data_IF_366183866326
#
_entry.id   IF_366183866326
#
_cell.length_a   1.000
_cell.length_b   1.000
_cell.length_c   1.000
_cell.angle_alpha   90.00
_cell.angle_beta   90.00
_cell.angle_gamma   90.00
#
_symmetry.space_group_name_H-M   'P 1'
#
loop_
_entity.id
_entity.type
_entity.pdbx_description
1 polymer ?
#
# COMPACT_ATOMS: atom_id res chain seq x y z
N UNK A 1 45.79 -31.54 13.67
CA UNK A 1 44.84 -32.23 12.98
C UNK A 1 43.50 -31.68 12.74
N UNK A 2 43.24 -30.58 11.62
CA UNK A 2 41.73 -29.71 12.16
C UNK A 2 41.54 -30.05 9.96
N UNK A 3 40.90 -30.29 9.82
CA UNK A 3 40.53 -30.84 8.28
C UNK A 3 40.03 -29.44 8.01
N UNK A 4 40.63 -28.54 6.74
CA UNK A 4 39.26 -27.30 6.40
C UNK A 4 38.30 -27.94 5.93
N UNK A 5 36.95 -27.25 6.66
CA UNK A 5 36.06 -27.13 5.71
C UNK A 5 36.13 -26.86 4.22
N UNK A 6 35.72 -27.79 3.68
CA UNK A 6 35.70 -27.84 1.98
C UNK A 6 34.56 -26.74 1.87
N UNK A 7 34.66 -25.15 1.35
CA UNK A 7 34.10 -24.44 1.10
C UNK A 7 33.56 -24.96 -0.50
N UNK A 8 32.55 -25.50 -0.13
CA UNK A 8 32.23 -25.74 -1.49
C UNK A 8 31.42 -24.79 -2.40
N UNK A 9 32.18 -24.35 -3.66
CA UNK A 9 31.80 -23.54 -4.47
C UNK A 9 30.20 -24.04 -4.90
N UNK A 10 29.19 -22.72 -5.15
CA UNK A 10 28.33 -22.98 -5.06
C UNK A 10 28.43 -23.11 -7.31
N UNK A 11 27.73 -24.88 -7.73
CA UNK A 11 27.88 -25.15 -9.14
C UNK A 11 27.48 -24.28 -9.79
N UNK A 12 28.62 -24.07 -10.98
CA UNK A 12 27.48 -22.89 -11.91
C UNK A 12 26.24 -23.98 -12.99
N UNK A 13 24.71 -23.37 -12.47
CA UNK A 13 24.14 -23.94 -12.94
C UNK A 13 23.05 -24.17 -12.05
N UNK A 14 23.42 -23.67 -10.63
CA UNK A 14 22.52 -24.35 -9.57
C UNK A 14 21.36 -23.17 -9.42
N UNK A 15 20.02 -23.33 -10.01
CA UNK A 15 18.70 -22.66 -9.95
C UNK A 15 19.11 -21.78 -8.84
N UNK A 16 18.77 -20.60 -8.99
CA UNK A 16 18.93 -19.53 -7.70
C UNK A 16 17.51 -19.59 -7.43
N UNK A 17 17.38 -19.85 -5.94
CA UNK A 17 15.97 -20.19 -5.53
C UNK A 17 14.96 -19.07 -5.50
N UNK A 18 13.36 -19.06 -5.95
CA UNK A 18 12.68 -17.84 -6.36
C UNK A 18 12.74 -17.10 -5.03
N UNK A 19 13.06 -15.87 -4.67
CA UNK A 19 12.60 -15.59 -3.51
C UNK A 19 10.76 -15.30 -2.99
N UNK A 20 10.68 -15.47 -2.55
CA UNK A 20 9.47 -15.42 -1.21
C UNK A 20 8.86 -14.36 -0.73
N UNK A 21 7.54 -13.45 -1.86
CA UNK A 21 7.74 -12.44 -1.59
C UNK A 21 6.13 -12.02 -0.76
N UNK A 22 6.34 -11.22 0.55
CA UNK A 22 4.98 -10.53 1.18
C UNK A 22 4.53 -10.71 0.47
N UNK A 23 2.81 -11.35 1.47
CA UNK A 23 1.20 -11.33 0.39
C UNK A 23 1.19 -12.47 -0.61
N UNK A 24 2.62 -12.74 -1.48
CA UNK A 24 2.33 -13.04 -2.91
C UNK A 24 3.32 -14.70 -2.84
N UNK A 25 3.97 -14.96 -1.71
CA UNK A 25 4.65 -16.25 -1.43
C UNK A 25 5.71 -16.42 -2.79
N UNK A 26 5.92 -17.23 -3.69
CA UNK A 26 6.01 -17.47 -4.35
C UNK A 26 5.40 -17.25 -6.01
N UNK A 27 4.06 -17.34 -5.89
CA UNK A 27 3.02 -17.35 -7.03
C UNK A 27 3.65 -16.03 -7.98
N UNK A 28 4.21 -15.22 -7.78
CA UNK A 28 4.62 -13.96 -8.52
C UNK A 28 5.16 -14.75 -9.68
N UNK A 29 6.13 -15.15 -9.43
CA UNK A 29 7.14 -15.81 -10.44
C UNK A 29 6.22 -16.54 -11.61
N UNK A 30 5.28 -17.58 -11.63
CA UNK A 30 4.23 -18.32 -12.26
C UNK A 30 2.91 -17.90 -12.54
N UNK A 31 2.90 -16.44 -12.22
CA UNK A 31 1.38 -15.37 -12.25
C UNK A 31 0.26 -16.54 -12.74
N UNK A 32 0.42 -17.20 -11.77
CA UNK A 32 -1.01 -18.46 -12.09
C UNK A 32 -2.29 -18.50 -11.71
N UNK A 33 -3.02 -18.94 -11.63
CA UNK A 33 -4.62 -18.67 -11.16
C UNK A 33 -4.50 -18.39 -9.46
N UNK A 34 -3.56 -18.91 -8.46
CA UNK A 34 -3.65 -18.57 -7.32
C UNK A 34 -2.85 -17.09 -6.95
N UNK A 35 -2.13 -16.73 -8.24
CA UNK A 35 -1.77 -15.32 -7.77
C UNK A 35 -2.84 -14.36 -8.14
N UNK A 36 -3.63 -14.41 -9.30
CA UNK A 36 -5.05 -13.82 -9.30
C UNK A 36 -5.68 -13.93 -8.53
N UNK A 37 -6.01 -14.82 -7.75
CA UNK A 37 -7.05 -15.44 -6.70
C UNK A 37 -6.57 -14.31 -5.35
N UNK A 38 -5.51 -14.15 -5.24
CA UNK A 38 -4.90 -13.76 -4.11
C UNK A 38 -4.86 -11.87 -4.33
N UNK A 39 -4.85 -11.27 -5.66
CA UNK A 39 -5.02 -10.42 -5.88
C UNK A 39 -6.20 -9.58 -6.09
N UNK A 40 -7.27 -10.55 -6.50
CA UNK A 40 -8.71 -9.92 -6.39
C UNK A 40 -9.11 -10.21 -4.83
N UNK A 41 -8.96 -11.21 -4.07
CA UNK A 41 -9.38 -10.81 -2.74
C UNK A 41 -8.48 -9.92 -2.31
N UNK A 42 -7.16 -9.10 -2.75
CA UNK A 42 -6.67 -7.99 -1.93
C UNK A 42 -8.02 -6.53 -2.46
N UNK A 43 -7.99 -6.87 -3.43
CA UNK A 43 -8.65 -5.76 -4.56
C UNK A 43 -10.40 -5.58 -3.83
N UNK A 44 -10.89 -6.64 -3.94
CA UNK A 44 -12.03 -6.72 -3.04
C UNK A 44 -11.99 -6.49 -1.63
N UNK A 45 -10.67 -6.77 -0.42
CA UNK A 45 -10.77 -6.45 0.69
C UNK A 45 -10.55 -4.86 0.96
N UNK A 46 -9.80 -4.26 -0.14
CA UNK A 46 -9.46 -2.41 0.02
C UNK A 46 -10.34 -1.78 -0.65
N UNK A 47 -11.72 -2.16 -1.52
CA UNK A 47 -12.80 -1.72 -1.75
C UNK A 47 -13.18 -1.56 -1.24
N UNK A 48 -13.51 -2.63 -0.17
CA UNK A 48 -15.18 -2.58 0.73
C UNK A 48 -14.01 -1.91 1.88
N UNK A 49 -12.64 -1.95 2.19
CA UNK A 49 -12.26 -0.97 3.26
C UNK A 49 -12.61 0.88 2.47
N UNK A 50 -12.41 1.26 1.55
CA UNK A 50 -12.74 1.62 1.01
C UNK A 50 -13.97 2.61 1.11
N UNK A 51 -15.18 1.27 0.59
CA UNK A 51 -16.64 2.11 1.07
C UNK A 51 -16.67 2.19 2.31
N UNK A 52 -16.57 1.33 3.37
CA UNK A 52 -17.03 1.36 4.70
C UNK A 52 -16.20 2.55 5.37
N UNK A 53 -14.77 2.87 4.99
CA UNK A 53 -14.65 4.26 5.31
C UNK A 53 -14.84 5.84 5.06
N UNK A 54 -15.78 5.14 3.79
CA UNK A 54 -16.44 6.93 3.06
C UNK A 54 -17.54 6.98 3.59
N UNK A 55 -18.31 5.64 4.10
CA UNK A 55 -19.69 5.52 4.81
C UNK A 55 -19.74 6.19 6.32
N UNK A 56 -18.52 5.71 6.74
CA UNK A 56 -18.14 5.94 8.15
C UNK A 56 -17.33 7.63 8.00
N UNK A 57 -17.14 8.11 7.25
CA UNK A 57 -16.50 9.81 7.07
C UNK A 57 -17.69 10.68 6.53
N UNK A 58 -18.90 9.96 6.33
CA UNK A 58 -20.23 10.83 5.97
C UNK A 58 -21.23 10.71 6.49
N UNK A 59 -21.20 9.95 7.91
CA UNK A 59 -22.01 9.79 9.29
C UNK A 59 -21.34 10.67 10.02
N UNK A 60 -19.71 10.89 9.97
CA UNK A 60 -19.24 12.03 10.76
C UNK A 60 -19.83 12.90 10.55
N UNK A 61 -19.62 13.30 9.24
CA UNK A 61 -19.69 14.64 8.65
C UNK A 61 -21.79 14.80 9.02
N UNK A 62 -21.81 14.38 8.72
CA UNK A 62 -23.30 14.65 8.86
C UNK A 62 -23.77 14.91 10.17
N UNK A 63 -23.42 14.50 11.53
CA UNK A 63 -23.26 14.78 12.22
C UNK A 63 -22.72 15.88 12.68
N UNK A 64 -21.88 16.65 12.31
CA UNK A 64 -21.31 17.74 11.95
C UNK A 64 -22.18 18.83 11.51
N UNK A 65 -22.56 18.30 10.38
CA UNK A 65 -23.63 19.48 9.54
C UNK A 65 -24.85 19.51 10.21
N UNK A 66 -25.53 18.84 10.81
CA UNK A 66 -26.62 18.88 11.54
C UNK A 66 -26.82 20.78 12.43
N UNK A 67 -25.21 20.33 12.72
CA UNK A 67 -25.23 22.01 14.18
C UNK A 67 -25.15 23.08 13.24
N UNK A 68 -25.09 23.39 11.90
CA UNK A 68 -24.76 24.73 11.06
C UNK A 68 -25.99 24.81 10.52
N UNK A 69 -26.39 26.07 10.60
CA UNK A 69 -27.18 26.81 10.21
C UNK A 69 -27.42 26.27 8.15
N UNK A 70 -28.90 26.38 8.34
CA UNK A 70 -29.04 26.16 6.37
C UNK A 70 -28.05 26.96 5.15
N UNK A 71 -28.20 28.29 5.97
CA UNK A 71 -27.29 28.88 4.61
C UNK A 71 -25.77 28.27 4.62
N UNK A 72 -25.25 28.19 6.06
CA UNK A 72 -23.59 28.03 6.37
C UNK A 72 -23.53 26.48 5.98
N UNK A 73 -24.54 25.55 5.38
CA UNK A 73 -24.33 24.00 5.16
C UNK A 73 -24.25 23.97 3.67
N UNK A 74 -25.15 24.45 3.01
CA UNK A 74 -24.60 24.94 1.43
C UNK A 74 -23.34 25.48 1.09
N UNK A 75 -22.77 26.44 1.61
CA UNK A 75 -21.01 26.39 1.40
C UNK A 75 -20.46 25.63 1.87
N UNK A 76 -20.52 25.59 2.74
CA UNK A 76 -19.58 24.26 4.02
C UNK A 76 -19.15 23.06 3.01
N UNK A 77 -20.64 22.50 2.52
CA UNK A 77 -20.44 21.59 1.30
C UNK A 77 -20.10 21.53 0.41
N UNK A 78 -19.92 22.78 -0.32
CA UNK A 78 -19.41 23.17 -1.95
C UNK A 78 -17.91 22.90 -0.88
N UNK A 79 -17.10 23.93 -0.25
CA UNK A 79 -16.04 23.61 0.23
C UNK A 79 -15.35 22.07 0.24
N UNK A 80 -16.48 21.59 1.11
CA UNK A 80 -15.58 20.13 1.42
C UNK A 80 -15.80 18.95 0.26
N UNK A 81 -16.71 19.12 -0.67
CA UNK A 81 -16.68 19.01 -1.97
C UNK A 81 -15.67 18.83 -2.84
N UNK A 82 -15.01 20.05 -3.34
CA UNK A 82 -14.04 20.85 -3.83
C UNK A 82 -12.84 20.21 -3.05
N UNK A 83 -12.87 20.63 -0.96
CA UNK A 83 -11.83 19.74 -1.18
C UNK A 83 -11.53 18.23 -0.92
N UNK A 84 -12.62 17.83 -1.04
CA UNK A 84 -12.35 16.15 -1.47
C UNK A 84 -11.73 15.66 -2.60
N UNK A 85 -12.50 16.56 -3.50
CA UNK A 85 -11.63 16.33 -5.06
C UNK A 85 -10.47 16.72 -5.21
N UNK A 86 -10.01 17.63 -4.76
CA UNK A 86 -8.81 18.13 -4.66
C UNK A 86 -7.71 16.93 -4.03
N UNK A 87 -7.89 16.63 -2.82
CA UNK A 87 -7.18 15.76 -2.09
C UNK A 87 -7.01 14.19 -2.75
N UNK A 88 -8.46 13.66 -3.36
CA UNK A 88 -8.44 12.19 -4.07
C UNK A 88 -7.34 12.36 -4.75
N UNK A 89 -7.27 13.77 -5.73
CA UNK A 89 -6.59 13.85 -6.93
C UNK A 89 -4.96 13.93 -6.54
N UNK A 90 -4.82 14.67 -5.44
CA UNK A 90 -3.64 14.49 -4.85
C UNK A 90 -3.39 13.29 -4.37
N UNK A 91 -3.68 12.47 -3.93
CA UNK A 91 -3.62 11.38 -3.57
C UNK A 91 -3.24 10.01 -4.17
N UNK A 92 -4.10 10.40 -5.21
CA UNK A 92 -3.77 9.40 -6.55
C UNK A 92 -2.34 10.23 -7.12
N UNK A 93 -1.65 11.35 -7.44
CA UNK A 93 -0.51 11.83 -7.79
C UNK A 93 0.59 11.16 -6.81
N UNK A 94 0.38 11.18 -5.44
CA UNK A 94 1.04 10.36 -4.24
C UNK A 94 1.31 9.56 -4.61
N UNK A 95 0.63 8.51 -4.35
CA UNK A 95 0.85 7.86 -5.13
C UNK A 95 1.59 7.07 -6.55
N UNK A 96 0.99 7.46 -7.59
CA UNK A 96 1.70 7.49 -8.67
C UNK A 96 3.20 8.01 -9.16
N UNK A 97 3.82 8.80 -8.06
CA UNK A 97 4.89 9.26 -8.15
C UNK A 97 5.84 8.61 -6.96
N UNK A 98 5.27 8.12 -6.02
CA UNK A 98 6.26 6.94 -5.11
C UNK A 98 6.21 6.04 -5.67
N UNK A 99 4.84 5.19 -7.00
CA UNK A 99 5.10 3.63 -7.15
C UNK A 99 6.35 4.06 -8.50
N UNK A 100 6.09 5.26 -9.45
CA UNK A 100 7.33 5.65 -9.83
C UNK A 100 8.52 5.23 -9.64
N UNK A 101 8.64 6.20 -8.31
CA UNK A 101 9.87 6.12 -7.59
C UNK A 101 10.57 5.09 -7.18
N UNK A 102 9.75 3.92 -6.64
CA UNK A 102 9.86 2.76 -6.13
C UNK A 102 9.96 1.71 -7.45
N UNK A 103 9.67 1.89 -8.90
CA UNK A 103 10.37 1.42 -9.71
C UNK A 103 11.43 1.45 -10.75
N UNK A 104 12.36 2.56 -10.31
CA UNK A 104 13.41 3.75 -10.58
C UNK A 104 14.26 2.60 -9.94
N UNK A 105 13.98 2.51 -8.48
CA UNK A 105 15.23 1.65 -7.56
C UNK A 105 14.04 0.88 -6.61
N UNK A 106 13.90 0.07 -7.58
CA UNK A 106 13.23 -1.40 -6.88
C UNK A 106 13.77 -1.46 -5.44
N UNK A 107 12.92 -1.94 -4.21
CA UNK A 107 13.57 -2.79 -3.10
C UNK A 107 13.96 -4.27 -3.20
N UNK A 108 15.34 -4.45 -2.95
CA UNK A 108 16.03 -5.86 -2.68
C UNK A 108 14.42 -6.35 -1.42
N UNK A 109 14.44 -7.65 -1.73
CA UNK A 109 13.76 -8.90 -0.89
C UNK A 109 13.71 -8.64 0.15
N UNK A 110 14.87 -8.43 0.48
CA UNK A 110 15.79 -8.05 2.04
C UNK A 110 15.24 -7.16 2.84
N UNK A 111 15.16 -6.22 2.34
CA UNK A 111 14.74 -4.61 2.82
C UNK A 111 13.24 -4.76 2.48
N UNK A 112 12.26 -5.45 1.58
CA UNK A 112 10.67 -5.50 1.50
C UNK A 112 10.42 -6.46 2.92
N UNK A 113 10.86 -7.64 3.82
CA UNK A 113 10.85 -8.39 4.53
C UNK A 113 10.89 -7.39 6.20
N UNK A 114 12.28 -6.70 6.29
CA UNK A 114 12.56 -5.69 7.26
C UNK A 114 11.57 -5.08 7.58
N UNK A 115 10.89 -4.40 6.26
CA UNK A 115 9.89 -2.70 6.41
C UNK A 115 8.80 -3.38 6.77
N UNK A 116 8.59 -4.34 6.45
CA UNK A 116 7.04 -5.53 7.05
C UNK A 116 6.93 -5.41 8.46
N UNK A 117 8.40 -5.91 9.07
CA UNK A 117 8.75 -6.26 10.56
C UNK A 117 8.44 -5.27 11.04
N UNK A 118 9.03 -3.97 10.89
CA UNK A 118 9.19 -2.49 11.80
C UNK A 118 8.37 -2.07 11.21
N UNK A 119 7.40 -2.07 10.43
CA UNK A 119 5.82 -2.15 9.79
C UNK A 119 4.77 -2.72 11.37
N UNK A 120 4.79 -4.03 11.34
CA UNK A 120 3.96 -4.73 12.39
C UNK A 120 4.48 -4.56 13.63
N UNK A 121 5.54 -4.15 14.15
CA UNK A 121 5.90 -3.65 15.40
C UNK A 121 5.40 -2.34 15.61
N UNK A 122 5.03 -1.17 14.83
CA UNK A 122 4.95 -0.16 14.52
C UNK A 122 3.39 0.42 14.97
N UNK A 123 3.05 -0.62 14.39
CA UNK A 123 1.27 -0.55 14.18
C UNK A 123 0.27 -0.65 15.44
N UNK A 124 0.27 -1.01 16.57
CA UNK A 124 -0.05 -1.11 17.28
C UNK A 124 0.09 0.33 18.65
N UNK A 125 1.47 0.93 18.08
CA UNK A 125 1.56 2.00 19.48
C UNK A 125 0.82 3.39 18.02
N UNK A 126 0.74 3.43 16.97
CA UNK A 126 -0.02 4.28 16.34
C UNK A 126 -1.37 4.59 16.06
N UNK A 127 -1.77 3.40 16.48
CA UNK A 127 -3.55 3.64 16.18
C UNK A 127 -3.80 3.73 18.08
N UNK A 128 -3.10 3.99 18.85
CA UNK A 128 -3.67 4.60 20.17
C UNK A 128 -3.62 6.29 20.02
N UNK A 129 -2.90 7.01 19.31
CA UNK A 129 -2.61 8.27 18.82
C UNK A 129 -3.74 9.03 18.36
N UNK A 130 -4.12 8.32 17.16
CA UNK A 130 -5.34 8.62 16.46
C UNK A 130 -6.85 8.35 16.88
N UNK A 131 -7.23 8.13 17.79
CA UNK A 131 -8.63 8.13 18.72
C UNK A 131 -9.08 9.18 18.70
N UNK A 132 -8.18 10.11 19.26
CA UNK A 132 -8.40 12.08 20.04
C UNK A 132 -8.63 13.07 18.81
N UNK A 133 -7.58 12.59 17.96
CA UNK A 133 -7.59 13.84 16.62
C UNK A 133 -8.80 13.72 16.06
N UNK A 134 -9.36 12.12 15.60
CA UNK A 134 -10.42 12.04 14.49
C UNK A 134 -11.68 12.85 15.08
N UNK A 135 -12.01 12.51 16.45
CA UNK A 135 -13.21 14.07 16.36
C UNK A 135 -12.69 15.64 16.56
N UNK A 136 -12.01 15.64 17.06
CA UNK A 136 -11.57 17.31 16.95
C UNK A 136 -11.52 17.58 14.65
N UNK A 137 -11.55 16.66 14.23
CA UNK A 137 -10.98 16.49 12.82
C UNK A 137 -12.36 16.01 12.15
N UNK A 138 -13.46 16.09 12.58
CA UNK A 138 -14.42 16.17 12.14
C UNK A 138 -14.76 16.37 11.03
N UNK A 139 -14.44 17.91 10.80
CA UNK A 139 -14.61 18.69 9.16
C UNK A 139 -14.24 18.30 8.38
N UNK A 140 -12.71 17.57 8.73
CA UNK A 140 -12.00 17.27 7.85
C UNK A 140 -11.73 16.24 7.04
N UNK A 141 -12.81 15.28 8.15
CA UNK A 141 -12.80 13.39 7.83
C UNK A 141 -12.98 12.94 5.98
N UNK A 142 -14.56 13.70 5.77
CA UNK A 142 -14.86 13.51 4.36
C UNK A 142 -13.29 14.02 3.02
N UNK A 143 -12.30 14.89 3.27
CA UNK A 143 -11.19 15.41 2.76
C UNK A 143 -10.56 14.23 2.89
N UNK A 144 -9.94 13.98 3.83
CA UNK A 144 -8.95 12.71 4.37
C UNK A 144 -9.37 11.49 3.77
N UNK A 145 -10.50 10.88 4.04
CA UNK A 145 -11.01 9.66 3.92
C UNK A 145 -11.40 9.88 2.23
N UNK A 146 -11.11 10.99 1.42
CA UNK A 146 -11.28 11.26 -0.45
C UNK A 146 -9.30 11.43 -1.00
N UNK A 147 -8.35 11.52 0.35
CA UNK A 147 -7.40 11.77 0.29
C UNK A 147 -6.75 9.81 0.00
N UNK A 148 -6.95 9.39 1.01
CA UNK A 148 -6.96 7.90 1.15
C UNK A 148 -7.65 7.05 0.44
N UNK A 149 -8.85 7.38 -0.39
CA UNK A 149 -9.00 6.50 -1.57
C UNK A 149 -8.63 6.55 -2.45
N UNK A 150 -8.32 7.94 -3.05
CA UNK A 150 -7.98 8.60 -4.55
C UNK A 150 -6.17 7.76 -4.30
N UNK A 151 -5.54 7.90 -2.99
CA UNK A 151 -4.41 6.88 -3.15
C UNK A 151 -4.36 5.47 -2.99
N UNK A 152 -5.59 4.85 -2.56
CA UNK A 152 -5.41 3.53 -2.95
C UNK A 152 -6.48 3.27 -4.34
N UNK A 153 -7.26 3.99 -4.58
CA UNK A 153 -7.53 3.86 -6.05
C UNK A 153 -6.22 3.63 -6.60
N UNK A 154 -5.25 4.37 -7.29
CA UNK A 154 -4.17 4.63 -8.04
C UNK A 154 -3.09 3.34 -7.53
N UNK A 155 -3.42 2.62 -6.66
CA UNK A 155 -2.58 1.49 -6.01
C UNK A 155 -3.18 -0.24 -6.75
N UNK A 156 -4.31 0.25 -6.28
CA UNK A 156 -5.27 -1.03 -7.01
C UNK A 156 -4.93 -1.24 -8.63
N UNK A 157 -4.84 0.13 -9.18
CA UNK A 157 -4.82 0.05 -11.19
C UNK A 157 -3.55 0.11 -11.27
N UNK A 158 -1.83 -0.31 -10.44
CA UNK A 158 -0.80 -0.38 -10.57
C UNK A 158 -1.25 -2.02 -11.50
N UNK A 159 -0.55 -2.09 -12.25
CA UNK A 159 0.01 -3.41 -13.10
C UNK A 159 0.69 -4.40 -12.75
N UNK A 160 1.94 -4.08 -11.99
CA UNK A 160 3.28 -5.03 -11.54
C UNK A 160 3.75 -4.07 -10.43
N UNK A 161 3.79 -4.79 -9.17
CA UNK A 161 4.30 -3.69 -8.03
C UNK A 161 5.95 -3.97 -7.41
N UNK A 162 6.87 -2.91 -6.95
CA UNK A 162 7.83 -2.94 -7.04
C UNK A 162 8.55 -3.71 -6.60
N UNK A 163 7.70 -4.21 -5.73
CA UNK A 163 8.93 -5.87 -4.92
C UNK A 163 8.57 -7.05 -5.79
N UNK A 164 7.49 -7.04 -6.84
CA UNK A 164 7.95 -7.96 -7.74
C UNK A 164 8.79 -8.02 -9.22
N UNK A 165 8.93 -6.51 -9.61
CA UNK A 165 10.22 -5.82 -10.39
C UNK A 165 11.49 -6.44 -9.62
N UNK A 166 11.55 -5.37 -8.29
CA UNK A 166 12.57 -5.91 -7.80
C UNK A 166 13.28 -7.38 -7.08
N UNK A 167 12.23 -8.22 -7.51
CA UNK A 167 12.49 -9.31 -6.66
C UNK A 167 12.98 -10.49 -8.45
N UNK A 168 12.18 -9.91 -9.52
CA UNK A 168 12.55 -10.38 -10.56
C UNK A 168 14.66 -9.92 -11.00
N UNK A 169 14.60 -8.49 -10.75
CA UNK A 169 15.85 -7.75 -11.23
C UNK A 169 16.91 -8.51 -10.59
N UNK A 170 16.39 -8.77 -9.21
CA UNK A 170 17.54 -10.04 -8.37
C UNK A 170 17.58 -10.94 -8.65
N UNK A 171 16.83 -11.53 -8.70
CA UNK A 171 16.89 -13.30 -9.97
C UNK A 171 17.70 -13.11 -11.04
N UNK A 172 17.78 -12.32 -11.53
CA UNK A 172 18.31 -11.94 -13.29
C UNK A 172 19.49 -11.57 -12.90
N UNK A 173 20.45 -10.78 -12.05
CA UNK A 173 21.41 -10.40 -11.25
C UNK A 173 22.01 -11.63 -11.07
N UNK A 174 20.98 -12.24 -10.14
CA UNK A 174 21.94 -13.61 -9.40
C UNK A 174 22.16 -14.55 -10.25
N UNK A 175 21.21 -15.17 -10.96
CA UNK A 175 21.21 -15.98 -12.32
C UNK A 175 22.55 -15.97 -13.11
N UNK A 176 22.77 -14.80 -13.53
CA UNK A 176 23.68 -14.84 -14.48
C UNK A 176 25.18 -14.38 -13.99
N UNK A 177 25.21 -15.27 -12.64
CA UNK A 177 26.84 -15.08 -11.97
C UNK A 177 27.73 -13.76 -12.41
N UNK A 178 27.62 -12.84 -12.37
CA UNK A 178 28.45 -11.52 -12.02
C UNK A 178 28.28 -11.21 -10.28
#
# INVERSE_FOLDING_TARGET
>A
MASRVSAEAPARGASVPVPALPRLGRTWYRRGPAYWLRRTRTTVFVLSAMTLSGLFALGLYSGFRDLLPPTVRVVWDGVQAAASVVTAGWGWVTQRRGHRAALLSPPSPDRSRRARRDHAGRVPGQIAWGRGLVLLAAPVVPAFAAYTAGWLAAWLTVREYPSEVGARRWTEEHSTGA
#
